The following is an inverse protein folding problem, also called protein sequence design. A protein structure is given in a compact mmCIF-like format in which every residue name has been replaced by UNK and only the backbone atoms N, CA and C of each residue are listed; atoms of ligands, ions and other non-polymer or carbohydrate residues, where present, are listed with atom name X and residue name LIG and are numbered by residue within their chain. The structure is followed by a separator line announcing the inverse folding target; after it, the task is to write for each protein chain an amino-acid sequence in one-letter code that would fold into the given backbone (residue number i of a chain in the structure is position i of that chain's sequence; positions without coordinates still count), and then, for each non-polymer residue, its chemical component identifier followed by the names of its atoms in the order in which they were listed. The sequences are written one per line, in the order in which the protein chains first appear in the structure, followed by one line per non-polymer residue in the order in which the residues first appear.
data_IF_436260020309
#
_entry.id   IF_436260020309
#
_cell.length_a   1.000
_cell.length_b   1.000
_cell.length_c   1.000
_cell.angle_alpha   90.00
_cell.angle_beta   90.00
_cell.angle_gamma   90.00
#
_symmetry.space_group_name_H-M   'P 1'
#
loop_
_entity.id
_entity.type
_entity.pdbx_description
1 polymer ?
#
# COMPACT_ATOMS: atom_id res chain seq x y z
N UNK A 1 16.38 -1.07 4.05
CA UNK A 1 16.40 0.18 3.50
C UNK A 1 15.13 0.47 4.06
N UNK A 2 15.40 1.78 5.04
CA UNK A 2 13.79 2.13 5.64
C UNK A 2 13.62 3.46 4.57
N UNK A 3 13.12 3.27 3.06
CA UNK A 3 12.50 4.54 2.22
C UNK A 3 10.92 4.51 2.57
N UNK A 4 10.24 5.11 3.17
CA UNK A 4 8.86 5.30 2.74
C UNK A 4 8.32 5.62 1.48
N UNK A 5 8.44 4.89 0.38
CA UNK A 5 7.86 5.10 -0.74
C UNK A 5 6.08 4.61 -1.19
N UNK A 6 5.77 5.72 -1.59
CA UNK A 6 4.36 5.34 -2.56
C UNK A 6 4.63 4.20 -3.61
N UNK A 7 4.05 3.37 -3.39
CA UNK A 7 3.61 1.76 -4.35
C UNK A 7 3.28 2.11 -5.84
N UNK A 8 3.73 2.31 -6.38
CA UNK A 8 3.50 2.66 -7.82
C UNK A 8 4.15 1.52 -9.28
N UNK A 9 3.17 1.05 -9.80
CA UNK A 9 3.64 0.66 -11.44
C UNK A 9 4.80 0.66 -11.71
N UNK A 10 5.65 2.47 -11.79
CA UNK A 10 6.75 2.62 -11.99
C UNK A 10 8.01 2.36 -11.40
N UNK A 11 7.41 2.23 -9.81
CA UNK A 11 8.70 1.93 -9.19
C UNK A 11 8.43 0.39 -8.89
N UNK A 12 7.68 -0.57 -9.04
CA UNK A 12 7.60 -1.63 -9.83
C UNK A 12 8.63 -2.30 -10.78
N UNK A 13 8.24 -0.93 -11.77
CA UNK A 13 9.33 -1.57 -13.28
C UNK A 13 10.76 -1.32 -12.60
N UNK A 14 11.08 -0.08 -11.98
CA UNK A 14 12.22 0.09 -11.41
C UNK A 14 12.98 -0.92 -10.52
N UNK A 15 12.31 -1.36 -9.87
CA UNK A 15 12.86 -2.80 -8.97
C UNK A 15 13.08 -3.88 -9.76
N UNK A 16 11.92 -3.83 -10.76
CA UNK A 16 12.26 -4.83 -12.10
C UNK A 16 13.53 -4.92 -13.01
N UNK A 17 14.07 -3.65 -13.00
CA UNK A 17 14.93 -3.07 -13.93
C UNK A 17 16.23 -3.51 -12.91
N UNK A 18 16.30 -3.59 -12.14
CA UNK A 18 17.20 -3.24 -11.16
C UNK A 18 17.57 -5.61 -10.64
N UNK A 19 17.29 -6.02 -11.51
CA UNK A 19 17.12 -7.34 -10.68
C UNK A 19 16.32 -7.60 -9.26
N UNK A 20 15.64 -6.75 -8.80
CA UNK A 20 14.71 -7.12 -7.16
C UNK A 20 13.85 -7.38 -7.57
N UNK A 21 14.02 -8.97 -8.19
CA UNK A 21 12.58 -9.17 -8.65
C UNK A 21 11.53 -9.47 -7.67
N UNK A 22 11.74 -10.09 -6.43
CA UNK A 22 11.10 -9.86 -5.14
C UNK A 22 10.34 -8.72 -4.53
N UNK A 23 11.25 -7.88 -4.71
CA UNK A 23 10.53 -6.45 -4.23
C UNK A 23 9.45 -6.00 -5.10
N UNK A 24 9.68 -5.81 -6.70
CA UNK A 24 9.27 -5.60 -7.58
C UNK A 24 7.64 -6.25 -7.54
N UNK A 25 7.88 -7.80 -7.33
CA UNK A 25 6.97 -8.84 -7.41
C UNK A 25 6.02 -8.20 -5.68
N UNK A 26 6.10 -7.69 -4.65
CA UNK A 26 5.38 -7.49 -3.68
C UNK A 26 4.66 -6.14 -4.10
N UNK A 27 5.33 -4.96 -4.74
CA UNK A 27 4.64 -3.97 -5.60
C UNK A 27 3.61 -4.33 -5.89
N UNK A 28 4.00 -5.04 -7.53
CA UNK A 28 2.42 -5.58 -8.04
C UNK A 28 1.47 -6.50 -7.41
N UNK A 29 1.41 -7.11 -6.74
CA UNK A 29 0.62 -8.14 -5.69
C UNK A 29 0.03 -6.83 -4.92
N UNK A 30 0.69 -6.00 -4.10
CA UNK A 30 0.20 -5.33 -3.40
C UNK A 30 -0.75 -3.85 -4.42
N UNK A 31 -0.63 -3.27 -5.68
CA UNK A 31 -1.39 -2.74 -6.57
C UNK A 31 -2.28 -3.64 -7.36
N UNK A 32 -2.15 -4.87 -7.20
CA UNK A 32 -3.20 -5.77 -7.85
C UNK A 32 -4.38 -5.93 -7.42
N UNK A 33 -4.00 -5.99 -5.78
CA UNK A 33 -5.25 -5.78 -4.98
C UNK A 33 -6.00 -4.12 -4.80
N UNK A 34 -5.43 -3.36 -5.45
CA UNK A 34 -5.85 -1.83 -5.25
C UNK A 34 -6.76 -1.56 -6.75
N UNK A 35 -6.51 -2.48 -7.64
CA UNK A 35 -6.79 -2.26 -9.47
C UNK A 35 -7.61 -3.02 -10.03
N UNK A 36 -8.50 -2.57 -10.39
CA UNK A 36 -9.23 -3.84 -11.38
C UNK A 36 -8.62 -5.04 -11.81
N UNK A 37 -9.59 -6.26 -11.53
CA UNK A 37 -8.82 -7.31 -11.91
C UNK A 37 -8.00 -7.14 -13.29
N UNK A 38 -7.23 -8.09 -12.56
CA UNK A 38 -6.33 -8.95 -14.26
C UNK A 38 -5.32 -7.83 -15.12
N UNK A 39 -5.15 -6.72 -14.59
CA UNK A 39 -4.53 -5.65 -15.25
C UNK A 39 -2.81 -6.34 -15.21
N UNK A 40 -2.57 -7.03 -13.68
CA UNK A 40 -1.05 -6.87 -13.43
C UNK A 40 -0.89 -8.51 -13.27
N UNK A 41 -2.14 -9.59 -13.31
CA UNK A 41 -1.94 -10.69 -13.31
C UNK A 41 -0.69 -11.68 -13.86
N UNK A 42 -0.86 -11.03 -14.84
CA UNK A 42 -0.02 -11.93 -16.13
C UNK A 42 2.05 -11.29 -15.67
N UNK A 43 2.15 -10.07 -15.43
CA UNK A 43 3.26 -9.88 -14.74
C UNK A 43 3.34 -10.24 -13.55
N UNK A 44 2.92 -10.68 -12.68
CA UNK A 44 2.86 -11.00 -11.20
C UNK A 44 2.99 -12.37 -11.42
N UNK A 45 2.53 -13.16 -12.67
CA UNK A 45 2.60 -15.04 -12.67
C UNK A 45 4.18 -15.39 -13.30
N UNK A 46 4.90 -14.35 -14.25
CA UNK A 46 5.46 -14.47 -14.88
C UNK A 46 6.86 -13.73 -13.63
N UNK A 47 6.81 -12.82 -12.90
CA UNK A 47 7.78 -12.49 -11.92
C UNK A 47 7.99 -13.35 -11.16
N UNK A 48 6.56 -13.93 -10.23
CA UNK A 48 6.52 -15.36 -9.80
C UNK A 48 7.86 -16.74 -9.99
N UNK A 49 7.24 -16.66 -11.37
CA UNK A 49 8.39 -18.06 -11.64
C UNK A 49 9.59 -17.53 -11.97
N UNK A 50 9.81 -16.34 -12.12
CA UNK A 50 11.08 -15.71 -12.16
C UNK A 50 11.78 -15.74 -10.41
N UNK A 51 10.89 -15.90 -9.69
CA UNK A 51 11.14 -15.58 -8.24
C UNK A 51 11.86 -17.23 -7.84
N UNK A 52 10.26 -18.60 -8.25
CA UNK A 52 10.50 -19.75 -8.17
C UNK A 52 12.17 -20.46 -8.60
N UNK A 53 12.63 -19.93 -9.73
CA UNK A 53 13.72 -20.58 -10.46
C UNK A 53 14.90 -20.22 -10.34
N UNK A 54 14.74 -18.54 -9.87
CA UNK A 54 16.05 -18.50 -9.14
C UNK A 54 16.45 -18.64 -7.70
N UNK A 55 15.36 -18.99 -6.53
CA UNK A 55 15.55 -19.32 -5.50
C UNK A 55 14.94 -21.31 -5.45
N UNK A 56 15.48 -21.96 -6.65
CA UNK A 56 15.08 -23.41 -6.12
C UNK A 56 16.31 -23.74 -5.54
N UNK A 57 17.78 -23.40 -5.25
CA UNK A 57 18.54 -24.11 -4.69
C UNK A 57 18.72 -23.53 -3.60
N UNK A 58 17.82 -22.95 -3.07
CA UNK A 58 17.85 -22.21 -1.26
C UNK A 58 16.88 -22.51 -0.78
N UNK A 59 16.03 -23.76 -0.95
CA UNK A 59 14.93 -24.33 -0.52
C UNK A 59 15.64 -25.58 0.72
N UNK A 60 15.47 -25.36 1.89
CA UNK A 60 15.77 -26.22 2.71
C UNK A 60 15.31 -28.26 2.08
N UNK A 61 16.25 -28.94 2.07
CA UNK A 61 16.27 -30.19 1.77
C UNK A 61 14.88 -30.88 2.27
N UNK A 62 14.19 -30.65 3.77
CA UNK A 62 12.73 -31.27 3.98
C UNK A 62 11.88 -30.75 3.21
N UNK A 63 11.83 -29.55 2.53
CA UNK A 63 11.14 -28.99 1.93
C UNK A 63 10.61 -29.82 0.09
N UNK A 64 11.85 -29.94 -0.64
CA UNK A 64 12.17 -30.40 -1.66
C UNK A 64 11.60 -32.04 -1.24
N UNK A 65 11.95 -32.77 -0.26
CA UNK A 65 11.40 -34.01 -0.34
C UNK A 65 9.73 -34.17 -0.26
N UNK A 66 8.84 -32.63 0.38
CA UNK A 66 7.79 -32.87 0.76
C UNK A 66 7.18 -32.74 -0.46
N UNK A 67 7.48 -31.32 -1.19
CA UNK A 67 6.86 -31.27 -2.42
C UNK A 67 7.82 -30.92 -3.67
N UNK A 68 6.83 -31.40 -4.65
CA UNK A 68 7.65 -30.95 -6.16
C UNK A 68 7.79 -29.76 -6.07
N UNK A 69 8.53 -29.26 -7.28
CA UNK A 69 8.89 -28.03 -7.73
C UNK A 69 7.65 -27.31 -8.32
N UNK A 70 6.81 -28.07 -8.96
CA UNK A 70 5.46 -27.54 -9.38
C UNK A 70 4.73 -27.31 -8.14
N UNK A 71 4.62 -28.14 -7.03
CA UNK A 71 4.04 -27.80 -6.20
C UNK A 71 4.17 -26.38 -5.34
N UNK A 72 5.76 -26.59 -4.86
CA UNK A 72 6.16 -24.79 -4.52
C UNK A 72 5.80 -23.83 -5.12
N UNK A 73 6.15 -24.08 -6.62
CA UNK A 73 5.11 -22.76 -7.59
C UNK A 73 3.92 -22.67 -7.37
N UNK A 74 2.65 -23.65 -7.11
CA UNK A 74 1.60 -23.50 -6.68
C UNK A 74 1.09 -23.31 -5.80
N UNK A 75 1.85 -23.06 -4.92
CA UNK A 75 1.22 -22.83 -3.34
C UNK A 75 1.89 -21.80 -3.14
N UNK A 76 2.95 -21.49 -3.40
CA UNK A 76 3.83 -20.19 -3.60
C UNK A 76 4.83 -20.42 -2.55
N UNK A 77 5.69 -21.47 -2.25
CA UNK A 77 6.19 -21.30 -1.22
C UNK A 77 7.56 -21.23 -1.28
N UNK A 78 8.02 -20.02 -0.72
CA UNK A 78 9.23 -19.04 -0.63
C UNK A 78 10.31 -19.66 0.74
N UNK A 79 11.39 -20.30 0.16
CA UNK A 79 12.52 -20.26 1.57
C UNK A 79 12.27 -19.06 2.44
N UNK A 80 12.98 -19.75 3.71
CA UNK A 80 12.92 -18.77 4.86
C UNK A 80 13.52 -17.59 4.71
N UNK A 81 14.45 -17.06 3.88
CA UNK A 81 14.79 -15.68 3.78
C UNK A 81 14.33 -14.81 3.13
N UNK A 82 13.77 -15.56 2.10
CA UNK A 82 13.35 -14.73 0.48
C UNK A 82 11.80 -14.41 1.11
N UNK A 83 10.97 -15.26 2.34
CA UNK A 83 9.95 -15.38 2.86
C UNK A 83 10.10 -13.74 3.91
N UNK A 84 10.97 -14.27 4.80
CA UNK A 84 11.43 -12.58 5.87
C UNK A 84 11.39 -11.40 5.02
N UNK A 85 12.31 -11.61 4.01
CA UNK A 85 12.42 -10.26 3.00
C UNK A 85 10.74 -9.69 2.25
N UNK A 86 10.43 -10.82 1.63
CA UNK A 86 9.09 -10.21 1.47
C UNK A 86 7.55 -10.12 2.60
N UNK A 87 7.69 -10.65 3.46
CA UNK A 87 7.03 -10.46 5.02
C UNK A 87 7.45 -8.42 5.09
N UNK A 88 8.70 -8.14 5.34
CA UNK A 88 8.62 -6.74 5.75
C UNK A 88 8.61 -6.09 4.43
N UNK A 89 8.88 -6.41 3.58
CA UNK A 89 8.14 -5.29 1.98
C UNK A 89 6.36 -5.12 2.41
N UNK A 90 5.73 -6.55 2.37
CA UNK A 90 4.38 -6.34 2.81
C UNK A 90 3.79 -5.19 4.04
N UNK A 91 4.65 -5.58 4.66
CA UNK A 91 4.59 -4.39 5.78
C UNK A 91 4.54 -3.18 5.88
N UNK A 92 5.71 -2.76 4.90
CA UNK A 92 5.83 -1.79 4.49
C UNK A 92 5.03 -1.09 3.53
N UNK A 93 4.71 -1.98 2.58
CA UNK A 93 3.64 -1.37 1.81
C UNK A 93 2.31 -1.04 2.13
N UNK A 94 2.19 -2.15 3.61
CA UNK A 94 0.46 -1.67 4.61
C UNK A 94 0.79 -0.42 5.37
N UNK A 95 1.68 -0.32 6.12
CA UNK A 95 1.91 0.88 7.05
C UNK A 95 1.71 2.06 5.88
N UNK A 96 2.25 2.52 4.94
CA UNK A 96 1.80 3.06 4.46
C UNK A 96 0.43 3.85 3.72
N UNK A 97 -0.32 3.00 3.60
CA UNK A 97 -2.17 3.10 3.55
C UNK A 97 -2.77 3.52 4.50
N UNK A 98 -2.11 3.39 5.78
CA UNK A 98 -2.72 3.48 7.30
C UNK A 98 -2.50 4.77 7.11
N UNK A 99 -1.16 5.37 7.25
CA UNK A 99 -0.83 6.56 7.36
C UNK A 99 -1.52 7.86 6.29
N UNK A 100 -1.25 7.42 4.89
CA UNK A 100 -2.21 8.45 3.79
C UNK A 100 -3.66 8.38 3.87
N UNK A 101 -4.50 7.50 4.55
CA UNK A 101 -5.74 7.57 4.77
C UNK A 101 -6.07 8.28 6.18
N UNK A 102 -5.39 7.81 7.35
CA UNK A 102 -5.25 8.80 8.28
C UNK A 102 -4.70 10.76 7.94
N UNK A 103 -3.84 10.73 6.96
CA UNK A 103 -3.76 12.05 7.19
C UNK A 103 -5.06 13.07 5.59
N UNK A 104 -5.65 11.99 4.90
CA UNK A 104 -6.75 12.24 4.36
C UNK A 104 -8.11 12.87 4.78
N UNK A 105 -7.92 12.12 6.15
CA UNK A 105 -9.05 12.82 6.82
C UNK A 105 -9.00 13.90 7.75
N UNK A 106 -7.83 14.40 7.68
CA UNK A 106 -7.11 15.68 7.77
C UNK A 106 -7.39 16.73 7.39
N UNK A 107 -7.17 16.33 6.17
CA UNK A 107 -7.33 17.95 5.35
C UNK A 107 -8.26 18.04 4.85
N UNK A 108 -9.49 17.55 4.99
CA UNK A 108 -10.84 17.76 4.92
C UNK A 108 -11.61 18.63 5.83
N UNK A 109 -10.60 19.13 6.70
CA UNK A 109 -11.16 20.21 8.11
C UNK A 109 -10.45 21.37 7.89
N UNK A 110 -9.43 21.56 7.33
CA UNK A 110 -8.45 22.62 7.44
C UNK A 110 -8.72 23.00 5.99
N UNK A 111 -9.84 23.80 5.84
CA UNK A 111 -9.75 25.48 5.09
C UNK A 111 -11.29 25.61 4.85
N UNK A 112 -11.38 26.24 6.53
CA UNK A 112 -12.81 27.32 6.59
C UNK A 112 -11.96 28.83 7.36
N UNK A 113 -10.73 29.30 6.43
CA UNK A 113 -10.63 30.56 6.97
C UNK A 113 -11.11 31.81 6.91
N UNK A 114 -12.45 31.63 6.26
CA UNK A 114 -13.15 32.76 6.26
C UNK A 114 -14.15 32.66 7.32
N UNK A 115 -14.31 33.33 8.37
CA UNK A 115 -15.07 33.62 9.67
C UNK A 115 -16.44 33.87 9.02
N UNK A 116 -16.23 34.64 8.17
CA UNK A 116 -17.68 35.02 7.42
C UNK A 116 -18.74 34.12 6.74
N UNK A 117 -17.92 32.84 6.40
CA UNK A 117 -18.87 31.70 5.90
C UNK A 117 -19.25 30.97 6.76
N UNK A 118 -18.30 30.96 7.86
CA UNK A 118 -18.77 30.27 9.38
C UNK A 118 -19.86 31.12 9.58
N UNK A 119 -20.64 32.19 10.05
CA UNK A 119 -21.19 33.32 10.45
C UNK A 119 -22.58 33.19 9.62
N UNK A 120 -22.50 33.22 8.19
CA UNK A 120 -23.59 32.43 7.40
C UNK A 120 -23.91 31.45 7.51
N UNK A 121 -23.12 30.08 7.93
CA UNK A 121 -23.42 28.52 7.94
C UNK A 121 -24.47 29.05 9.45
N UNK A 122 -24.08 29.63 10.47
CA UNK A 122 -24.67 29.69 11.97
C UNK A 122 -26.03 30.31 11.29
N UNK A 123 -26.45 31.56 10.55
CA UNK A 123 -27.04 32.20 10.69
C UNK A 123 -28.36 31.30 9.66
N UNK A 124 -27.58 30.07 8.51
CA UNK A 124 -28.73 28.91 8.48
C UNK A 124 -29.48 28.30 8.73
N UNK A 125 -28.50 28.06 9.76
CA UNK A 125 -29.11 26.70 10.73
C UNK A 125 -30.24 27.13 11.96
N UNK A 126 -29.49 28.31 12.48
CA UNK A 126 -30.57 28.06 13.77
C UNK A 126 -31.66 29.87 13.71
N UNK A 127 -31.66 30.44 12.05
CA UNK A 127 -32.48 32.02 12.14
C UNK A 127 -32.11 32.48 13.76
N UNK A 128 -30.99 33.00 14.60
CA UNK A 128 -30.32 33.04 15.09
C UNK A 128 -29.65 34.64 14.70
N UNK A 129 -30.29 35.68 15.43
CA UNK A 129 -29.76 37.03 15.59
C UNK A 129 -28.08 37.31 15.73
N UNK A 130 -27.71 38.02 15.28
CA UNK A 130 -26.15 38.35 15.05
C UNK A 130 -25.55 39.00 16.20
N UNK A 131 -26.62 39.80 16.97
CA UNK A 131 -26.54 40.67 18.00
C UNK A 131 -25.93 40.30 19.33
N UNK A 132 -27.10 38.77 19.88
CA UNK A 132 -26.23 37.96 20.69
C UNK A 132 -24.88 37.27 20.65
N UNK A 133 -24.00 37.06 19.49
CA UNK A 133 -22.60 36.81 18.90
C UNK A 133 -21.99 37.71 20.14
N UNK A 134 -21.79 38.65 19.74
CA UNK A 134 -20.52 40.02 19.88
C UNK A 134 -20.16 40.39 21.58
N UNK A 135 -21.83 39.66 22.70
CA UNK A 135 -21.24 39.95 24.26
C UNK A 135 -20.58 38.30 24.75
N UNK A 136 -20.19 37.83 23.65
CA UNK A 136 -19.56 36.65 24.05
C UNK A 136 -17.85 37.03 24.21
N UNK A 137 -17.55 38.17 23.61
CA UNK A 137 -15.93 38.46 23.50
C UNK A 137 -15.43 39.94 23.66
N UNK A 138 -16.24 40.52 25.05
CA UNK A 138 -15.99 41.87 25.42
C UNK A 138 -15.59 41.14 27.25
#
# INVERSE_FOLDING_TARGET
MNGNFKPTVTLADLYESQNQILDAYAIYRFLDEQLPEGQLREKINSLGKKIFEEFNQEYDPVIKKIFSKDEIEKFKILPTKQFSQYQKMEANLRDETKLNDSQKKNDKYDKIENTDEILKFFQLIKGMDISEIKDLYE
#
